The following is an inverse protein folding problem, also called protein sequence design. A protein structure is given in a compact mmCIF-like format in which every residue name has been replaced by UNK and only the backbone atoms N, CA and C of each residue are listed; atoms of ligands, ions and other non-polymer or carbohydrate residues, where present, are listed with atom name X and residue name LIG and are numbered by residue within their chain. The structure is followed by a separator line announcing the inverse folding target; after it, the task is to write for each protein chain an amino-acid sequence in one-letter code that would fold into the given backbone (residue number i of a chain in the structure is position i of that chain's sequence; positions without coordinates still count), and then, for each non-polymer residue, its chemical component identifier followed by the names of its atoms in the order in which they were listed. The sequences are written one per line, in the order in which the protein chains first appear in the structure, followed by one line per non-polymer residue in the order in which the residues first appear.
data_IF_218955577309
#
_entry.id   IF_218955577309
#
_cell.length_a   1.000
_cell.length_b   1.000
_cell.length_c   1.000
_cell.angle_alpha   90.00
_cell.angle_beta   90.00
_cell.angle_gamma   90.00
#
_symmetry.space_group_name_H-M   'P 1'
#
loop_
_entity.id
_entity.type
_entity.pdbx_description
1 polymer ?
#
# COMPACT_ATOMS: atom_id res chain seq x y z
N UNK A 1 -34.97 -43.06 -15.65
CA UNK A 1 -34.18 -44.39 -15.77
C UNK A 1 -32.87 -43.95 -15.58
N UNK A 2 -32.31 -44.76 -14.58
CA UNK A 2 -31.05 -45.89 -14.95
C UNK A 2 -30.08 -44.77 -14.94
N UNK A 3 -28.98 -44.43 -13.73
CA UNK A 3 -28.49 -45.57 -13.03
C UNK A 3 -27.00 -44.61 -12.78
N UNK A 4 -26.77 -44.55 -11.59
CA UNK A 4 -25.36 -45.24 -10.73
C UNK A 4 -24.30 -45.40 -11.17
N UNK A 5 -23.21 -44.85 -11.12
CA UNK A 5 -21.77 -45.85 -10.57
C UNK A 5 -20.49 -44.54 -10.55
N UNK A 6 -20.01 -44.22 -9.58
CA UNK A 6 -19.67 -44.61 -8.15
C UNK A 6 -18.22 -45.39 -8.50
N UNK A 7 -17.35 -45.22 -7.97
CA UNK A 7 -15.98 -45.70 -7.33
C UNK A 7 -14.78 -44.66 -7.29
N UNK A 8 -14.38 -44.11 -6.23
CA UNK A 8 -14.04 -44.04 -5.51
C UNK A 8 -12.45 -45.05 -6.03
N UNK A 9 -11.05 -44.56 -5.77
CA UNK A 9 -9.75 -44.65 -5.54
C UNK A 9 -8.88 -43.81 -4.53
N UNK A 10 -8.99 -43.50 -3.72
CA UNK A 10 -7.77 -44.17 -2.58
C UNK A 10 -6.92 -44.64 -2.71
N UNK A 11 -5.73 -43.78 -1.92
CA UNK A 11 -4.36 -44.09 -1.38
C UNK A 11 -3.08 -44.03 -2.57
N UNK A 12 -2.03 -43.48 -2.49
CA UNK A 12 -1.07 -44.12 -1.26
C UNK A 12 -0.74 -42.54 -0.67
N UNK A 13 0.04 -43.15 0.33
CA UNK A 13 0.78 -42.39 1.02
C UNK A 13 2.77 -42.96 0.61
N UNK A 14 3.54 -41.88 0.68
CA UNK A 14 4.88 -42.14 1.08
C UNK A 14 5.71 -41.60 1.99
N UNK A 15 5.53 -41.95 3.08
CA UNK A 15 6.63 -40.61 4.15
C UNK A 15 8.09 -41.72 3.84
N UNK A 16 8.88 -40.80 3.71
CA UNK A 16 10.37 -41.04 3.81
C UNK A 16 10.92 -40.16 4.59
N UNK A 17 10.85 -40.91 5.64
CA UNK A 17 12.04 -40.76 6.67
C UNK A 17 13.52 -41.17 6.40
N UNK A 18 14.34 -40.32 6.22
CA UNK A 18 15.94 -40.69 6.38
C UNK A 18 16.68 -39.24 7.51
N UNK A 19 16.91 -39.60 8.40
CA UNK A 19 17.50 -39.36 9.81
C UNK A 19 18.83 -40.11 9.27
N UNK A 20 19.90 -38.86 9.18
CA UNK A 20 21.29 -39.46 9.38
C UNK A 20 22.01 -38.21 9.99
N UNK A 21 22.66 -39.17 11.20
CA UNK A 21 22.61 -37.95 12.41
C UNK A 21 24.65 -38.19 12.02
N UNK A 22 25.27 -36.76 12.32
CA UNK A 22 26.68 -36.66 11.95
C UNK A 22 27.02 -35.60 13.00
N UNK A 23 27.32 -35.98 14.51
CA UNK A 23 27.64 -34.92 15.28
C UNK A 23 29.40 -35.04 14.87
N UNK A 24 29.69 -33.32 14.83
CA UNK A 24 30.96 -33.08 15.69
C UNK A 24 31.23 -31.49 16.02
N UNK A 25 31.28 -31.26 17.22
CA UNK A 25 31.13 -29.76 17.55
C UNK A 25 32.13 -29.10 16.98
N UNK A 26 31.49 -27.78 17.51
CA UNK A 26 32.93 -26.77 18.35
C UNK A 26 31.28 -25.58 18.83
N UNK A 27 31.80 -25.20 19.86
CA UNK A 27 31.39 -24.15 20.34
C UNK A 27 31.56 -22.77 19.91
N UNK A 28 30.49 -21.77 19.17
CA UNK A 28 30.57 -20.39 20.06
C UNK A 28 29.49 -19.65 19.15
N UNK A 29 29.10 -18.80 20.48
CA UNK A 29 28.25 -17.58 19.67
C UNK A 29 27.07 -17.46 19.58
N UNK A 30 25.66 -16.98 19.97
CA UNK A 30 24.28 -16.81 20.02
C UNK A 30 24.41 -15.33 19.35
N UNK A 31 23.36 -15.42 18.08
CA UNK A 31 22.68 -14.57 17.06
C UNK A 31 21.13 -15.03 16.72
N UNK A 32 20.54 -14.92 17.99
CA UNK A 32 19.08 -15.14 17.33
C UNK A 32 18.51 -14.33 16.13
N UNK A 33 18.93 -14.92 15.02
CA UNK A 33 18.15 -14.05 13.85
C UNK A 33 16.50 -14.31 14.15
N UNK A 34 15.81 -13.53 14.76
CA UNK A 34 14.33 -13.66 14.22
C UNK A 34 14.32 -13.31 12.69
N UNK A 35 14.75 -14.24 12.08
CA UNK A 35 14.05 -14.04 10.59
C UNK A 35 12.19 -13.76 10.31
N UNK A 36 11.77 -12.98 10.87
CA UNK A 36 10.43 -13.09 10.48
C UNK A 36 10.31 -13.08 8.90
N UNK A 37 9.26 -14.30 8.44
CA UNK A 37 8.91 -14.80 7.24
C UNK A 37 9.09 -13.43 6.24
N UNK A 38 9.67 -13.60 5.27
CA UNK A 38 9.57 -12.14 4.26
C UNK A 38 8.61 -12.02 3.81
N UNK A 39 7.97 -10.59 4.43
CA UNK A 39 6.69 -10.56 3.33
C UNK A 39 6.42 -9.85 1.86
N UNK A 40 5.72 -11.06 1.29
CA UNK A 40 6.14 -10.76 0.13
C UNK A 40 6.69 -9.31 -0.90
N UNK A 41 7.89 -9.15 -1.23
CA UNK A 41 8.48 -7.85 -1.75
C UNK A 41 7.31 -7.44 -3.02
N UNK A 42 6.54 -6.02 -2.33
CA UNK A 42 6.18 -5.17 -3.33
C UNK A 42 7.08 -5.26 -4.37
N UNK A 43 6.67 -5.74 -6.06
CA UNK A 43 7.66 -5.26 -6.99
C UNK A 43 7.95 -3.65 -7.65
N UNK A 44 6.97 -2.72 -7.11
CA UNK A 44 6.84 -1.84 -7.34
C UNK A 44 5.74 -1.06 -6.72
N UNK A 45 5.86 0.36 -6.62
CA UNK A 45 4.86 0.98 -5.98
C UNK A 45 3.35 1.28 -7.17
N UNK A 46 3.85 1.37 -8.57
CA UNK A 46 3.20 1.51 -9.36
C UNK A 46 2.00 0.08 -9.99
N UNK A 47 2.93 -1.13 -9.60
CA UNK A 47 2.13 -2.82 -9.80
C UNK A 47 1.40 -2.81 -8.88
N UNK A 48 2.15 -2.75 -7.23
CA UNK A 48 0.52 -2.87 -6.36
C UNK A 48 -0.57 -1.80 -5.86
N UNK A 49 -0.17 -0.31 -6.69
CA UNK A 49 -1.45 0.12 -6.60
C UNK A 49 -2.03 0.42 -7.83
N UNK A 50 -1.75 -0.72 -9.06
CA UNK A 50 -2.87 -1.52 -9.75
C UNK A 50 -3.51 -2.16 -9.56
N UNK A 51 -2.75 -3.25 -8.77
CA UNK A 51 -3.60 -4.37 -8.46
C UNK A 51 -4.56 -3.92 -7.38
N UNK A 52 -4.19 -2.97 -6.35
CA UNK A 52 -5.39 -2.11 -5.49
C UNK A 52 -6.62 -1.93 -6.09
N UNK A 53 -6.31 -0.82 -7.26
CA UNK A 53 -7.30 -0.05 -7.98
C UNK A 53 -7.98 -1.20 -8.60
N UNK A 54 -8.00 -2.74 -8.85
CA UNK A 54 -8.46 -3.35 -9.68
C UNK A 54 -9.60 -3.91 -8.71
N UNK A 55 -8.99 -4.01 -7.17
CA UNK A 55 -10.38 -4.09 -6.01
C UNK A 55 -11.50 -3.69 -5.76
N UNK A 56 -11.61 -2.18 -6.16
CA UNK A 56 -12.67 -1.65 -6.04
C UNK A 56 -13.78 -1.88 -7.71
N UNK A 57 -14.96 -2.22 -6.45
CA UNK A 57 -15.84 -2.60 -7.33
C UNK A 57 -16.52 -1.71 -8.52
N UNK A 58 -16.93 -2.36 -9.59
CA UNK A 58 -17.14 -1.23 -10.31
C UNK A 58 -17.80 -0.44 -10.20
N UNK A 59 -18.69 -0.55 -9.44
CA UNK A 59 -19.72 0.96 -8.91
C UNK A 59 -19.37 1.77 -8.25
N UNK A 60 -18.19 1.66 -7.30
CA UNK A 60 -17.34 2.45 -6.27
C UNK A 60 -16.61 3.24 -7.02
N UNK A 61 -15.87 3.10 -8.17
CA UNK A 61 -15.10 3.76 -9.19
C UNK A 61 -15.26 4.79 -9.42
N UNK A 62 -14.41 5.76 -9.60
CA UNK A 62 -14.87 7.06 -10.06
C UNK A 62 -13.85 7.55 -11.18
N UNK A 63 -14.03 8.82 -11.52
CA UNK A 63 -13.11 9.39 -13.06
C UNK A 63 -12.16 9.71 -12.04
N UNK A 64 -10.69 8.92 -12.85
CA UNK A 64 -9.98 9.11 -11.78
C UNK A 64 -8.55 8.74 -13.20
N UNK A 65 -7.49 9.69 -12.56
CA UNK A 65 -6.09 10.50 -13.06
C UNK A 65 -5.15 9.80 -11.79
N UNK A 66 -3.89 9.47 -12.65
CA UNK A 66 -2.71 9.25 -11.42
C UNK A 66 -1.63 9.76 -12.50
N UNK A 67 -0.08 9.68 -11.70
CA UNK A 67 0.99 10.09 -12.24
C UNK A 67 1.65 11.37 -12.31
N UNK A 68 2.66 11.70 -13.21
CA UNK A 68 3.54 12.83 -13.23
C UNK A 68 2.97 13.06 -14.66
N UNK A 69 3.54 14.41 -15.37
CA UNK A 69 2.66 14.74 -16.63
C UNK A 69 3.57 13.98 -17.75
N UNK A 70 4.50 13.23 -17.69
CA UNK A 70 5.22 12.48 -18.40
C UNK A 70 4.71 10.95 -18.37
N UNK A 71 4.44 10.13 -17.03
CA UNK A 71 3.38 9.03 -16.98
C UNK A 71 2.26 9.36 -16.78
N UNK A 72 1.07 9.95 -17.11
CA UNK A 72 -0.11 9.99 -16.55
C UNK A 72 -0.88 8.97 -17.33
N UNK A 73 -1.63 8.93 -16.41
CA UNK A 73 -2.71 7.25 -16.58
C UNK A 73 -4.52 8.22 -16.62
N UNK A 74 -5.03 7.71 -17.09
CA UNK A 74 -6.63 7.88 -17.18
C UNK A 74 -7.00 6.91 -16.34
N UNK A 75 -7.97 6.91 -15.78
CA UNK A 75 -8.70 5.37 -14.96
C UNK A 75 -8.04 4.74 -14.14
N UNK A 76 -6.86 5.01 -13.58
CA UNK A 76 -6.31 4.31 -12.41
C UNK A 76 -5.06 5.12 -12.25
N UNK A 77 -3.95 4.32 -11.44
CA UNK A 77 -2.32 4.59 -10.66
C UNK A 77 -2.21 5.14 -12.24
N UNK A 78 -1.20 5.68 -11.85
CA UNK A 78 0.28 6.41 -12.81
C UNK A 78 1.61 6.86 -12.29
N UNK A 79 2.53 6.03 -12.57
CA UNK A 79 3.82 6.34 -12.06
C UNK A 79 4.12 7.96 -11.79
N UNK A 80 4.66 8.33 -10.93
CA UNK A 80 4.87 9.60 -10.52
C UNK A 80 6.36 9.92 -10.30
N UNK A 81 7.05 10.32 -10.70
CA UNK A 81 8.70 10.87 -10.57
C UNK A 81 9.18 11.52 -9.33
N UNK A 82 9.34 11.63 -8.63
CA UNK A 82 9.76 12.83 -7.24
C UNK A 82 11.54 13.23 -7.62
N UNK A 83 11.36 14.35 -8.73
CA UNK A 83 11.80 15.04 -9.35
C UNK A 83 12.18 15.85 -9.17
N UNK A 84 13.43 16.95 -8.98
CA UNK A 84 13.19 18.46 -8.62
C UNK A 84 12.20 19.35 -9.57
N UNK A 85 11.99 18.75 -10.40
CA UNK A 85 10.79 19.89 -11.38
C UNK A 85 9.20 19.02 -10.71
N UNK A 86 9.22 18.34 -10.74
CA UNK A 86 7.43 17.38 -9.76
C UNK A 86 7.40 17.55 -8.59
N UNK A 87 8.48 17.90 -7.77
CA UNK A 87 8.63 17.70 -6.24
C UNK A 87 7.52 18.63 -5.82
N UNK A 88 7.38 20.01 -6.30
CA UNK A 88 6.48 20.92 -5.91
C UNK A 88 5.02 20.61 -6.17
N UNK A 89 5.07 19.88 -6.90
CA UNK A 89 3.37 19.25 -7.63
C UNK A 89 2.70 18.46 -6.92
N UNK A 90 3.91 17.33 -6.59
CA UNK A 90 3.75 16.31 -5.86
C UNK A 90 3.24 16.56 -4.09
N UNK A 91 3.89 17.74 -3.24
CA UNK A 91 3.87 18.33 -1.98
C UNK A 91 2.54 18.82 -1.92
N UNK A 92 2.36 19.52 -3.09
CA UNK A 92 0.94 20.41 -3.69
C UNK A 92 -0.37 19.44 -3.33
N UNK A 93 -0.11 18.26 -4.07
CA UNK A 93 -0.92 17.47 -4.68
C UNK A 93 -1.42 16.48 -3.12
N UNK A 94 -0.56 16.31 -2.71
CA UNK A 94 -0.64 14.96 -1.54
C UNK A 94 -0.60 15.77 -0.17
N UNK A 95 -0.18 17.22 -0.13
CA UNK A 95 -0.18 18.12 0.99
C UNK A 95 0.82 17.43 2.05
N UNK A 96 2.02 17.34 1.31
CA UNK A 96 3.02 16.23 1.69
C UNK A 96 4.01 17.73 2.12
N UNK A 97 4.40 17.43 3.67
CA UNK A 97 5.85 18.46 3.60
C UNK A 97 7.00 18.14 3.11
N UNK A 98 8.39 19.56 3.80
CA UNK A 98 9.41 18.76 3.02
C UNK A 98 10.34 17.62 3.61
N UNK A 99 9.66 17.82 4.69
CA UNK A 99 10.20 16.68 5.89
C UNK A 99 9.72 15.49 5.32
N UNK A 100 8.37 15.14 5.40
CA UNK A 100 7.90 13.90 4.70
C UNK A 100 8.10 13.81 3.21
N UNK A 101 8.55 14.65 2.50
CA UNK A 101 9.20 14.51 1.05
C UNK A 101 10.23 14.04 1.04
N UNK A 102 11.74 14.59 1.79
CA UNK A 102 12.91 13.86 1.99
C UNK A 102 12.93 12.12 2.70
N UNK A 103 12.07 12.01 3.28
CA UNK A 103 11.44 10.29 3.63
C UNK A 103 11.35 8.98 2.47
N UNK A 104 10.71 10.12 1.20
CA UNK A 104 10.41 8.89 0.52
C UNK A 104 11.49 8.69 -0.56
N UNK A 105 11.70 7.46 -1.10
CA UNK A 105 12.47 7.09 -2.60
C UNK A 105 11.91 7.18 -3.43
N UNK A 106 11.91 7.64 -4.74
CA UNK A 106 11.86 7.54 -6.05
C UNK A 106 10.54 6.05 -6.37
N UNK A 107 10.31 5.59 -6.12
CA UNK A 107 9.23 4.79 -6.27
C UNK A 107 7.52 5.23 -5.57
N UNK A 108 7.07 5.92 -6.39
CA UNK A 108 5.68 6.30 -6.01
C UNK A 108 4.50 6.18 -7.32
N UNK A 109 3.25 5.88 -7.27
CA UNK A 109 2.60 5.85 -8.06
C UNK A 109 0.88 6.97 -7.31
N UNK A 110 0.71 7.70 -7.99
CA UNK A 110 -0.47 8.82 -7.06
C UNK A 110 -2.17 8.00 -8.22
N UNK A 111 -2.82 8.65 -7.62
CA UNK A 111 -4.48 8.34 -8.02
C UNK A 111 -4.90 9.37 -7.25
N UNK A 112 -5.92 9.83 -7.98
CA UNK A 112 -6.30 11.31 -7.56
C UNK A 112 -8.19 11.19 -8.54
N UNK A 113 -9.75 11.40 -7.56
CA UNK A 113 -10.17 11.94 -8.65
C UNK A 113 -10.26 13.13 -9.27
N UNK A 114 -10.54 12.90 -10.62
CA UNK A 114 -10.24 14.20 -11.82
C UNK A 114 -11.53 15.11 -11.18
N UNK A 115 -12.89 14.95 -10.95
CA UNK A 115 -13.40 16.11 -10.47
C UNK A 115 -12.87 17.46 -9.42
N UNK A 116 -12.35 16.32 -8.44
CA UNK A 116 -12.17 17.24 -7.09
C UNK A 116 -11.55 16.74 -6.14
N UNK A 117 -10.41 16.68 -6.38
CA UNK A 117 -9.19 16.08 -5.78
C UNK A 117 -9.14 15.66 -4.57
N UNK A 118 -9.98 16.52 -3.89
CA UNK A 118 -10.50 16.50 -2.05
C UNK A 118 -11.51 15.48 -1.47
N UNK A 119 -12.08 15.02 -2.65
CA UNK A 119 -12.84 13.69 -2.82
C UNK A 119 -12.06 12.34 -2.83
N UNK A 120 -10.87 12.21 -3.04
CA UNK A 120 -9.84 11.68 -3.11
C UNK A 120 -8.68 12.04 -3.95
N UNK A 121 -7.87 11.78 -2.93
CA UNK A 121 -6.24 11.69 -3.55
C UNK A 121 -5.30 10.71 -2.66
N UNK A 122 -4.39 10.28 -3.27
CA UNK A 122 -3.60 9.13 -2.67
C UNK A 122 -2.13 9.15 -3.73
N UNK A 123 -1.48 8.20 -2.92
CA UNK A 123 0.21 7.85 -2.84
C UNK A 123 0.81 7.08 -2.42
N UNK A 124 1.00 5.52 -3.14
CA UNK A 124 1.61 4.31 -2.87
C UNK A 124 2.90 4.97 -3.28
N UNK A 125 4.30 4.99 -1.77
CA UNK A 125 5.26 5.30 -1.91
C UNK A 125 6.35 4.54 -1.25
N UNK A 126 7.59 4.58 -1.04
CA UNK A 126 8.76 3.67 -1.15
C UNK A 126 9.35 4.49 0.22
N UNK A 127 9.43 4.33 1.50
CA UNK A 127 10.35 5.07 2.17
C UNK A 127 11.78 4.58 2.07
N UNK A 128 12.51 5.45 2.43
CA UNK A 128 14.16 5.03 2.94
C UNK A 128 14.70 4.56 3.60
N UNK A 129 13.29 4.65 4.69
CA UNK A 129 13.53 4.04 6.26
C UNK A 129 12.14 3.38 6.36
N UNK A 130 11.84 2.39 6.50
CA UNK A 130 10.71 1.55 6.77
C UNK A 130 10.37 2.05 7.91
N UNK A 131 11.42 1.50 9.30
CA UNK A 131 11.19 1.25 10.61
C UNK A 131 10.63 3.01 11.06
N UNK A 132 10.52 3.86 10.17
CA UNK A 132 10.08 5.14 10.46
C UNK A 132 8.25 5.63 9.60
N UNK A 133 7.88 4.15 9.59
CA UNK A 133 6.61 4.18 8.85
C UNK A 133 5.33 4.64 10.21
N UNK A 134 5.51 4.79 11.03
CA UNK A 134 4.44 5.13 11.92
C UNK A 134 4.90 6.82 12.53
N UNK A 135 6.08 6.86 12.25
CA UNK A 135 6.83 8.43 12.18
C UNK A 135 5.87 9.59 11.01
N UNK A 136 5.81 8.53 9.51
CA UNK A 136 6.07 9.37 8.51
C UNK A 136 4.15 9.65 8.84
N UNK A 137 3.47 8.14 9.39
CA UNK A 137 2.37 8.70 9.46
C UNK A 137 1.39 9.66 10.34
N UNK A 138 1.88 9.93 11.25
CA UNK A 138 1.48 10.50 12.25
C UNK A 138 1.80 12.22 12.00
N UNK A 139 2.54 12.28 10.97
CA UNK A 139 3.07 13.82 10.38
C UNK A 139 2.35 14.24 9.80
N UNK A 140 2.04 13.06 8.52
CA UNK A 140 1.18 13.37 7.54
C UNK A 140 -0.38 13.24 7.99
N UNK A 141 -0.80 13.00 8.85
CA UNK A 141 -2.13 13.05 9.45
C UNK A 141 -2.05 14.52 9.77
N UNK A 142 -1.18 14.84 10.54
CA UNK A 142 -0.63 16.12 11.23
C UNK A 142 -0.81 17.65 9.91
N UNK A 143 -0.64 16.83 9.14
CA UNK A 143 -0.08 17.95 7.93
C UNK A 143 -1.63 18.09 7.34
N UNK A 144 -2.36 17.24 7.16
CA UNK A 144 -3.34 17.06 6.30
C UNK A 144 -4.63 17.43 7.43
N UNK A 145 -4.60 17.82 8.63
CA UNK A 145 -5.13 17.74 9.55
C UNK A 145 -5.14 20.04 10.03
N UNK A 146 -4.12 19.90 9.37
CA UNK A 146 -3.92 21.57 9.28
C UNK A 146 -3.69 22.28 8.34
N UNK A 147 -4.59 21.15 7.54
CA UNK A 147 -4.83 22.12 5.90
C UNK A 147 -6.35 23.11 5.99
N UNK A 148 -6.34 24.10 5.43
CA UNK A 148 -7.84 25.02 5.19
C UNK A 148 -8.08 24.81 3.43
N UNK A 149 -9.54 23.50 3.78
CA UNK A 149 -10.41 23.49 2.65
C UNK A 149 -10.78 24.44 2.43
N UNK A 150 -11.10 24.19 0.89
CA UNK A 150 -11.92 24.74 0.36
C UNK A 150 -12.63 23.85 -1.23
N UNK A 151 -13.75 23.92 -1.80
CA UNK A 151 -14.47 23.76 -2.45
C UNK A 151 -13.99 22.16 -2.19
N UNK A 152 -14.52 21.86 -1.36
CA UNK A 152 -14.49 20.37 -1.18
C UNK A 152 -13.92 19.88 0.34
N UNK A 153 -14.60 19.08 1.38
CA UNK A 153 -13.95 18.94 2.75
C UNK A 153 -13.89 17.49 2.65
N UNK A 154 -12.24 16.87 2.86
CA UNK A 154 -12.38 15.21 2.65
C UNK A 154 -12.97 15.03 4.42
N UNK A 155 -13.44 13.89 4.31
CA UNK A 155 -13.96 13.01 5.71
C UNK A 155 -13.22 12.85 6.77
N UNK A 156 -11.65 11.86 5.52
CA UNK A 156 -10.81 10.88 6.46
C UNK A 156 -9.38 11.44 5.69
N UNK A 157 -8.13 10.80 6.57
CA UNK A 157 -7.00 10.45 6.08
C UNK A 157 -6.69 8.96 6.50
N UNK A 158 -6.14 8.79 6.01
CA UNK A 158 -5.61 7.24 6.27
C UNK A 158 -3.65 7.24 5.88
N UNK A 159 -3.38 6.22 6.86
CA UNK A 159 -1.88 5.70 6.27
C UNK A 159 -1.70 4.15 6.20
N UNK A 160 -1.67 3.56 5.59
CA UNK A 160 -1.52 1.75 5.26
C UNK A 160 0.38 1.89 5.12
N UNK A 161 0.75 1.07 6.14
CA UNK A 161 1.99 0.65 5.81
C UNK A 161 2.00 -0.99 5.48
N UNK A 162 2.80 -1.17 4.02
CA UNK A 162 3.08 -2.34 3.44
C UNK A 162 4.37 -2.78 2.69
N UNK A 163 5.11 -3.43 3.72
CA UNK A 163 6.18 -3.37 3.76
C UNK A 163 7.21 -2.56 3.88
N UNK A 164 8.12 -2.10 2.69
CA UNK A 164 8.78 -0.90 2.76
C UNK A 164 8.19 0.37 2.31
N UNK A 165 6.63 0.16 1.94
CA UNK A 165 5.79 1.15 1.35
C UNK A 165 4.79 1.69 2.27
N UNK A 166 4.39 3.06 1.96
CA UNK A 166 3.20 3.61 2.55
C UNK A 166 2.23 3.47 1.70
N UNK A 167 0.80 3.92 2.32
CA UNK A 167 0.23 4.14 1.08
C UNK A 167 -0.69 5.27 1.92
N UNK A 168 -0.76 6.55 1.41
CA UNK A 168 -1.22 7.96 2.10
C UNK A 168 -2.14 8.13 0.99
N UNK A 169 -3.26 8.53 1.92
CA UNK A 169 -4.64 9.15 1.17
C UNK A 169 -5.45 10.27 2.12
N UNK A 170 -5.85 10.80 1.32
CA UNK A 170 -7.01 11.73 2.46
C UNK A 170 -8.93 11.83 1.03
N UNK A 171 -9.22 11.91 1.74
CA UNK A 171 -10.92 12.37 0.84
C UNK A 171 -12.18 11.80 1.51
N UNK A 172 -12.90 11.08 0.91
CA UNK A 172 -14.85 11.23 1.59
C UNK A 172 -14.63 9.38 2.17
N UNK A 173 -15.03 9.58 2.98
CA UNK A 173 -14.72 7.79 4.28
C UNK A 173 -15.20 7.03 3.07
N UNK A 174 -16.11 6.93 1.95
CA UNK A 174 -16.41 5.54 1.37
C UNK A 174 -15.20 5.15 0.74
N UNK A 175 -14.58 6.21 -0.02
CA UNK A 175 -13.49 6.26 -1.39
C UNK A 175 -12.34 5.84 0.15
N UNK A 176 -11.76 6.25 1.04
CA UNK A 176 -10.87 5.82 1.90
C UNK A 176 -10.96 4.30 2.56
N UNK A 177 -12.28 3.93 3.03
CA UNK A 177 -12.64 2.88 3.32
C UNK A 177 -12.52 1.61 1.89
N UNK A 178 -12.83 1.81 0.87
CA UNK A 178 -12.53 1.30 -0.33
C UNK A 178 -11.13 0.78 -0.43
N UNK A 179 -10.39 1.92 -0.72
CA UNK A 179 -8.76 1.69 -0.48
C UNK A 179 -7.81 0.91 0.37
N UNK A 180 -8.76 0.82 1.92
CA UNK A 180 -8.26 0.14 2.88
C UNK A 180 -8.72 -1.37 2.74
N UNK A 181 -9.71 -1.35 2.44
CA UNK A 181 -10.22 -2.63 2.07
C UNK A 181 -9.21 -3.47 0.57
N UNK A 182 -9.30 -2.57 0.23
CA UNK A 182 -8.32 -3.23 -1.38
C UNK A 182 -7.27 -3.33 -1.28
N UNK A 183 -6.17 -2.66 -0.64
CA UNK A 183 -4.88 -2.52 0.35
C UNK A 183 -5.07 -3.89 0.89
N UNK A 184 -5.65 -4.71 1.82
CA UNK A 184 -5.43 -5.42 2.58
C UNK A 184 -6.16 -6.85 2.00
N UNK A 185 -6.85 -6.53 0.72
CA UNK A 185 -7.20 -7.71 -0.10
C UNK A 185 -6.42 -7.89 -1.17
N UNK A 186 -4.99 -7.25 -1.23
CA UNK A 186 -4.06 -7.41 -2.27
C UNK A 186 -2.88 -7.98 -1.93
N UNK A 187 -2.93 -7.35 -0.20
CA UNK A 187 -1.54 -7.63 0.61
C UNK A 187 -1.94 -8.16 2.10
N UNK A 188 -1.89 -9.23 2.45
CA UNK A 188 -2.28 -9.35 4.09
C UNK A 188 -2.08 -8.86 5.16
N UNK A 189 0.02 -8.21 4.90
CA UNK A 189 0.67 -7.67 5.86
C UNK A 189 0.03 -6.26 5.95
N UNK A 190 -0.90 -6.00 5.14
CA UNK A 190 -1.17 -4.20 5.00
C UNK A 190 -1.63 -3.98 6.51
N UNK A 191 -0.85 -2.84 6.76
CA UNK A 191 -1.35 -2.40 8.47
C UNK A 191 -1.87 -1.09 8.64
N UNK A 192 -2.71 -0.74 9.03
CA UNK A 192 -3.44 0.38 9.07
C UNK A 192 -3.17 0.93 10.04
N UNK A 193 -2.16 2.23 9.98
CA UNK A 193 -1.01 3.12 10.90
C UNK A 193 -1.58 4.12 11.66
N UNK A 194 -2.79 4.93 10.47
CA UNK A 194 -4.04 5.64 11.15
C UNK A 194 -4.88 6.22 10.04
N UNK A 195 -6.16 5.68 10.55
CA UNK A 195 -7.37 6.17 10.31
C UNK A 195 -7.94 6.93 10.92
N UNK A 196 -8.12 8.62 10.88
CA UNK A 196 -8.58 9.87 11.31
C UNK A 196 -9.45 11.01 10.72
N UNK A 197 -9.96 11.81 11.30
CA UNK A 197 -11.01 12.78 10.52
C UNK A 197 -9.74 13.11 10.02
N UNK A 198 -10.43 14.13 8.72
CA UNK A 198 -9.03 14.68 8.00
C UNK A 198 -9.08 16.57 8.63
N UNK A 199 -10.14 16.27 9.44
CA UNK A 199 -10.11 18.11 10.02
C UNK A 199 -10.13 17.58 11.75
N UNK A 200 -9.02 18.42 12.39
CA UNK A 200 -8.62 18.65 13.84
C UNK A 200 -10.17 18.69 15.04
#
# INVERSE_FOLDING_TARGET
MKKMISLLLVMLMSVSMLALAGCSGNENNGGGSNTEPDAPAIESAQAFYTDVWAKFAEDDKFPSGGGDAEHSMEDGPGQFLLTEENAESFKYLLHVTDELYDMLEDDVSTLQHMMNTNTFCSAVAKLKDPSKAAEFAEDYKTAIQGQRWMCGFPDKVVVISVGDYVVMAYGLEDNINNLVAACSAVEESATVLIDAPAEA
#
